data_IF_026172117547
#
_entry.id   IF_026172117547
#
_cell.length_a   1.000
_cell.length_b   1.000
_cell.length_c   1.000
_cell.angle_alpha   90.00
_cell.angle_beta   90.00
_cell.angle_gamma   90.00
#
_symmetry.space_group_name_H-M   'P 1'
#
loop_
_entity.id
_entity.type
_entity.pdbx_description
1 polymer ?
#
# COMPACT_ATOMS: atom_id res chain seq x y z
N UNK A 1 10.85 18.87 12.43
CA UNK A 1 10.73 18.98 10.88
C UNK A 1 9.38 18.67 11.09
N UNK A 2 8.91 19.25 9.83
CA UNK A 2 7.87 18.84 9.00
C UNK A 2 7.88 18.11 7.88
N UNK A 3 7.35 17.17 7.64
CA UNK A 3 7.43 16.04 6.19
C UNK A 3 5.72 16.10 6.12
N UNK A 4 5.59 16.26 4.39
CA UNK A 4 4.35 16.08 3.70
C UNK A 4 4.37 15.38 2.49
N UNK A 5 3.78 14.69 2.29
CA UNK A 5 3.30 13.61 0.79
C UNK A 5 2.14 13.87 0.58
N UNK A 6 2.56 14.47 -0.51
CA UNK A 6 0.54 13.95 -1.61
C UNK A 6 0.93 13.02 -2.89
N UNK A 7 0.28 11.94 -2.87
CA UNK A 7 -0.15 11.21 -3.99
C UNK A 7 -1.28 11.23 -4.87
N UNK A 8 -1.32 11.65 -5.74
CA UNK A 8 -2.55 12.22 -6.90
C UNK A 8 -2.95 10.92 -7.48
N UNK A 9 -4.09 10.68 -7.51
CA UNK A 9 -4.64 9.28 -7.74
C UNK A 9 -4.50 9.34 -9.03
N UNK A 10 -3.91 9.94 -9.93
CA UNK A 10 -3.36 9.93 -11.61
C UNK A 10 -1.62 9.11 -11.64
N UNK A 11 -1.87 9.36 -10.32
CA UNK A 11 -0.25 8.79 -10.24
C UNK A 11 -0.27 6.90 -10.03
N UNK A 12 -1.18 6.50 -9.89
CA UNK A 12 -1.76 5.01 -9.74
C UNK A 12 -2.23 4.38 -11.14
N UNK A 13 -1.91 3.22 -11.22
CA UNK A 13 -2.39 2.27 -12.41
C UNK A 13 -3.72 1.53 -11.82
N UNK A 14 -4.02 1.98 -10.56
CA UNK A 14 -5.81 1.16 -10.04
C UNK A 14 -5.88 2.17 -8.65
N UNK A 15 -6.81 3.20 -9.37
CA UNK A 15 -7.46 4.22 -7.93
C UNK A 15 -8.72 3.67 -7.46
N UNK A 16 -9.05 3.62 -6.38
CA UNK A 16 -10.47 3.97 -5.80
C UNK A 16 -10.47 3.94 -4.20
N UNK A 17 -11.05 4.44 -3.68
CA UNK A 17 -11.39 5.35 -2.39
C UNK A 17 -12.52 6.13 -2.71
N UNK A 18 -13.89 5.59 -2.23
CA UNK A 18 -15.16 5.97 -2.18
C UNK A 18 -15.29 6.79 -1.59
N UNK A 19 -15.05 6.91 -0.08
CA UNK A 19 -14.89 7.65 0.81
C UNK A 19 -13.63 8.06 1.62
N UNK A 20 -13.50 9.15 2.25
CA UNK A 20 -12.26 9.99 2.60
C UNK A 20 -11.78 8.96 4.12
N UNK A 21 -10.69 8.32 4.13
CA UNK A 21 -10.57 7.64 5.33
C UNK A 21 -8.82 7.43 5.98
N UNK A 22 -9.10 8.07 7.20
CA UNK A 22 -8.19 8.33 7.86
C UNK A 22 -7.53 7.02 8.17
N UNK A 23 -6.23 6.81 7.55
CA UNK A 23 -5.08 5.38 7.89
C UNK A 23 -3.93 5.63 9.21
N UNK A 24 -4.17 5.35 10.12
CA UNK A 24 -2.98 5.52 10.98
C UNK A 24 -2.12 4.46 11.13
N UNK A 25 -0.93 4.75 10.73
CA UNK A 25 -0.01 3.77 9.99
C UNK A 25 1.26 3.71 11.27
N UNK A 26 1.87 2.71 11.47
CA UNK A 26 3.15 2.68 12.69
C UNK A 26 4.37 2.41 11.16
N UNK A 27 5.42 4.00 10.43
CA UNK A 27 5.78 3.86 9.70
C UNK A 27 7.15 3.05 9.89
N UNK A 28 7.44 2.73 10.98
CA UNK A 28 8.42 1.40 11.29
C UNK A 28 8.32 0.14 10.64
N UNK A 29 6.87 -0.16 11.28
CA UNK A 29 6.41 -1.47 10.77
C UNK A 29 6.07 -1.26 8.96
N UNK A 30 5.55 -0.24 8.77
CA UNK A 30 5.27 -0.85 7.34
C UNK A 30 5.96 -0.56 6.72
N UNK A 31 7.65 0.27 6.91
CA UNK A 31 8.82 0.04 6.30
C UNK A 31 9.14 -1.21 6.32
N UNK A 32 8.77 -1.97 7.12
CA UNK A 32 9.68 -3.49 7.32
C UNK A 32 8.59 -4.13 6.26
N UNK A 33 7.43 -3.84 5.93
CA UNK A 33 6.57 -4.98 5.27
C UNK A 33 6.94 -4.45 3.68
N UNK A 34 7.41 -2.82 3.57
CA UNK A 34 7.49 -2.56 2.14
C UNK A 34 9.01 -3.14 1.78
N UNK A 35 9.58 -3.36 2.29
CA UNK A 35 10.76 -4.40 2.12
C UNK A 35 10.85 -5.64 1.53
N UNK A 36 9.58 -6.41 1.50
CA UNK A 36 9.52 -7.64 1.32
C UNK A 36 8.91 -7.85 -0.50
N UNK A 37 9.38 -6.16 -0.98
CA UNK A 37 8.59 -5.90 -2.35
C UNK A 37 9.81 -5.64 -3.27
N UNK A 38 9.74 -6.88 -4.17
CA UNK A 38 10.82 -6.43 -5.06
C UNK A 38 10.94 -4.98 -5.80
N UNK A 39 11.42 -4.38 -6.72
CA UNK A 39 11.60 -3.14 -7.62
C UNK A 39 10.33 -3.00 -8.39
N UNK A 40 10.27 -3.99 -9.18
CA UNK A 40 9.51 -3.94 -10.10
C UNK A 40 8.36 -5.24 -10.00
N UNK A 41 7.88 -5.09 -8.26
CA UNK A 41 6.59 -5.79 -8.22
C UNK A 41 5.50 -4.95 -8.32
N UNK A 42 4.20 -5.25 -8.05
CA UNK A 42 2.64 -4.20 -8.38
C UNK A 42 2.25 -4.32 -6.67
N UNK A 43 2.54 -3.25 -5.74
CA UNK A 43 2.29 -3.06 -4.56
C UNK A 43 0.78 -2.70 -4.84
N UNK A 44 0.02 -3.08 -4.05
CA UNK A 44 -1.66 -2.89 -4.31
C UNK A 44 -1.65 -2.32 -2.61
N UNK A 45 -2.40 -1.52 -1.84
CA UNK A 45 -2.61 -1.03 -0.89
C UNK A 45 -4.32 -1.38 -0.86
N UNK A 46 -4.78 -1.83 0.41
CA UNK A 46 -6.35 -1.75 0.84
C UNK A 46 -6.74 -1.99 2.35
N UNK A 47 -7.81 -1.35 2.17
CA UNK A 47 -8.01 -1.22 3.83
C UNK A 47 -9.77 -0.97 3.64
N UNK A 48 -10.28 -1.51 4.63
CA UNK A 48 -11.56 -1.55 4.85
C UNK A 48 -12.29 -0.28 5.53
N UNK A 49 -13.54 0.09 5.44
CA UNK A 49 -14.17 1.00 6.13
C UNK A 49 -13.94 1.93 7.29
N UNK A 50 -13.50 0.21 8.31
CA UNK A 50 -13.52 0.59 9.85
C UNK A 50 -11.71 0.67 9.65
N UNK A 51 -10.64 0.89 8.74
CA UNK A 51 -9.59 1.39 8.78
C UNK A 51 -8.47 0.59 9.83
N UNK A 52 -8.91 -0.95 10.40
CA UNK A 52 -8.47 -1.26 11.84
C UNK A 52 -7.01 -1.98 11.28
N UNK A 53 -7.45 -2.81 9.53
CA UNK A 53 -6.12 -3.35 8.82
C UNK A 53 -5.84 -2.81 7.75
N UNK A 54 -4.26 -2.66 7.53
CA UNK A 54 -3.76 -2.31 6.35
C UNK A 54 -3.28 -3.55 5.44
N UNK A 55 -4.15 -3.94 4.69
CA UNK A 55 -3.29 -5.10 3.80
C UNK A 55 -2.88 -4.54 2.25
N UNK A 56 -1.26 -5.33 2.27
CA UNK A 56 -0.73 -4.92 1.06
C UNK A 56 -0.27 -6.27 0.58
N UNK A 57 -0.60 -6.18 -1.42
CA UNK A 57 -0.45 -7.32 -1.74
C UNK A 57 0.61 -6.77 -2.89
N UNK A 58 1.86 -7.70 -2.90
CA UNK A 58 2.96 -7.58 -3.53
C UNK A 58 2.59 -8.74 -5.27
N UNK A 59 2.57 -8.29 -6.18
CA UNK A 59 2.52 -9.10 -7.17
C UNK A 59 3.51 -9.03 -8.38
N UNK A 60 4.25 -10.68 -8.59
CA UNK A 60 5.42 -10.16 -9.32
C UNK A 60 4.79 -9.71 -11.23
N UNK A 61 5.60 -9.31 -11.59
CA UNK A 61 5.40 -9.02 -12.83
C UNK A 61 5.54 -10.06 -14.25
N UNK A 62 6.70 -10.67 -13.80
CA UNK A 62 6.39 -11.33 -14.82
C UNK A 62 7.03 -13.03 -14.14
N UNK A 63 6.02 -13.52 -12.93
CA UNK A 63 6.28 -14.85 -12.89
C UNK A 63 5.07 -14.80 -11.41
N UNK A 64 4.09 -15.79 -11.13
CA UNK A 64 2.91 -16.11 -10.26
C UNK A 64 3.07 -15.71 -9.35
N UNK A 65 4.50 -15.19 -9.21
CA UNK A 65 4.47 -14.93 -7.05
C UNK A 65 3.84 -13.96 -7.04
N UNK A 66 2.59 -14.11 -5.79
CA UNK A 66 2.08 -13.11 -4.83
C UNK A 66 2.46 -13.25 -3.63
N UNK A 67 2.49 -12.36 -2.95
CA UNK A 67 2.63 -12.06 -1.45
C UNK A 67 1.75 -11.37 -0.53
N UNK A 68 1.02 -11.38 0.36
CA UNK A 68 0.49 -10.33 1.20
C UNK A 68 0.67 -10.48 2.51
N UNK A 69 0.34 -9.51 2.84
CA UNK A 69 0.89 -8.71 4.45
C UNK A 69 -0.73 -8.04 5.34
N UNK A 70 -0.83 -8.39 6.18
CA UNK A 70 -2.29 -7.50 6.91
C UNK A 70 -1.18 -6.63 8.32
#
# INVERSE_FOLDING_TARGET
ALVAVNLEAAGFKKFRCDRPIPLGVNLNSLTKVLKCAKDDDICTIKATDDADVLNLTYEAKNSDRIAEYD
#
